data_IF_613627788077
#
_entry.id   IF_613627788077
#
_cell.length_a   1.000
_cell.length_b   1.000
_cell.length_c   1.000
_cell.angle_alpha   90.00
_cell.angle_beta   90.00
_cell.angle_gamma   90.00
#
_symmetry.space_group_name_H-M   'P 1'
#
loop_
_entity.id
_entity.type
_entity.pdbx_description
1 polymer ?
#
# COMPACT_ATOMS: atom_id res chain seq x y z
N UNK A 1 0.11 -12.75 -2.98
CA UNK A 1 0.75 -12.90 -1.37
C UNK A 1 1.86 -12.75 -1.53
N UNK A 2 3.08 -13.80 -2.38
CA UNK A 2 4.24 -13.99 -2.39
C UNK A 2 5.65 -12.66 -2.32
N UNK A 3 4.90 -11.43 -3.27
CA UNK A 3 5.54 -10.17 -3.03
C UNK A 3 5.95 -9.76 -1.62
N UNK A 4 4.81 -9.27 -0.97
CA UNK A 4 4.35 -9.05 0.55
C UNK A 4 4.72 -9.50 1.37
N UNK A 5 4.93 -10.80 1.33
CA UNK A 5 5.53 -12.04 2.14
C UNK A 5 7.16 -11.87 2.25
N UNK A 6 7.20 -12.07 1.32
CA UNK A 6 9.09 -12.10 0.90
C UNK A 6 9.87 -10.19 1.20
N UNK A 7 8.78 -9.18 0.80
CA UNK A 7 9.09 -7.81 1.57
C UNK A 7 9.83 -7.82 2.91
N UNK A 8 8.19 -8.55 3.42
CA UNK A 8 8.22 -8.84 4.84
C UNK A 8 9.63 -9.40 5.87
N UNK A 9 10.26 -10.65 4.90
CA UNK A 9 11.31 -11.06 4.72
C UNK A 9 12.75 -10.65 5.26
N UNK A 10 12.56 -9.86 3.83
CA UNK A 10 13.77 -9.14 2.89
C UNK A 10 14.58 -8.13 4.13
N UNK A 11 15.52 -8.32 4.80
CA UNK A 11 16.82 -7.57 5.54
C UNK A 11 16.39 -5.93 5.21
N UNK A 12 16.60 -5.87 3.72
CA UNK A 12 16.86 -4.37 2.91
C UNK A 12 15.48 -3.87 3.17
N UNK A 13 14.65 -4.24 3.69
CA UNK A 13 13.22 -3.13 3.67
C UNK A 13 13.32 -2.75 5.24
N UNK A 14 13.01 -1.73 5.36
CA UNK A 14 13.01 -0.89 6.65
C UNK A 14 11.85 -1.70 7.58
N UNK A 15 12.05 -1.47 8.54
CA UNK A 15 10.77 -2.45 9.89
C UNK A 15 9.36 -1.57 8.96
N UNK A 16 9.35 0.02 9.63
CA UNK A 16 8.07 0.47 9.22
C UNK A 16 7.50 -0.07 7.97
N UNK A 17 8.27 0.08 6.92
CA UNK A 17 7.29 -0.66 5.73
C UNK A 17 6.72 -2.31 5.57
N UNK A 18 7.64 -2.70 7.08
CA UNK A 18 6.95 -4.41 6.85
C UNK A 18 6.09 -4.22 7.79
N UNK A 19 5.75 -3.30 8.70
CA UNK A 19 4.71 -2.94 9.71
C UNK A 19 3.36 -2.94 8.73
N UNK A 20 3.50 -1.78 7.45
CA UNK A 20 2.57 -1.47 6.85
C UNK A 20 2.03 -2.82 5.83
N UNK A 21 3.19 -3.45 5.31
CA UNK A 21 2.90 -4.67 4.44
C UNK A 21 2.42 -5.69 5.30
N UNK A 22 2.47 -5.96 6.60
CA UNK A 22 1.49 -6.72 7.53
C UNK A 22 0.08 -6.10 7.35
N UNK A 23 -0.02 -4.64 7.61
CA UNK A 23 -1.37 -4.08 8.14
C UNK A 23 -2.09 -4.66 6.69
N UNK A 24 -1.68 -4.69 5.39
CA UNK A 24 -2.28 -4.62 4.30
C UNK A 24 -2.53 -6.10 4.41
N UNK A 25 -1.76 -7.22 4.71
CA UNK A 25 -1.57 -8.75 4.46
C UNK A 25 -3.09 -8.49 5.45
N UNK A 26 -3.26 -8.12 6.80
CA UNK A 26 -4.27 -8.37 7.93
C UNK A 26 -5.37 -7.80 7.09
N UNK A 27 -5.65 -6.71 6.42
CA UNK A 27 -6.76 -5.78 6.04
C UNK A 27 -7.33 -7.33 4.62
N UNK A 28 -6.46 -7.50 3.93
CA UNK A 28 -6.92 -8.60 2.81
C UNK A 28 -7.38 -10.13 3.19
N UNK A 29 -7.02 -9.91 4.71
CA UNK A 29 -7.23 -11.38 5.42
C UNK A 29 -8.23 -11.66 6.44
N UNK A 30 -8.85 -9.72 6.45
CA UNK A 30 -9.66 -10.22 8.02
C UNK A 30 -11.25 -10.21 7.56
N UNK A 31 -11.77 -11.20 8.40
CA UNK A 31 -13.35 -11.44 7.74
C UNK A 31 -14.14 -10.07 8.92
N UNK A 32 -13.33 -9.44 9.27
CA UNK A 32 -13.75 -8.65 10.01
C UNK A 32 -13.53 -6.97 9.29
N UNK A 33 -13.76 -5.60 9.60
CA UNK A 33 -13.69 -4.77 8.93
C UNK A 33 -12.65 -4.11 9.90
N UNK A 34 -11.66 -4.03 9.86
CA UNK A 34 -10.49 -3.52 10.64
C UNK A 34 -10.55 -2.04 10.62
N UNK A 35 -10.88 -1.76 9.46
CA UNK A 35 -10.90 0.23 9.44
C UNK A 35 -12.11 0.88 10.51
N UNK A 36 -11.95 1.53 11.17
CA UNK A 36 -12.99 1.56 11.99
C UNK A 36 -13.82 3.13 11.19
N UNK A 37 -15.42 2.54 10.95
CA UNK A 37 -16.41 3.47 10.79
C UNK A 37 -15.92 5.01 10.72
N UNK A 38 -15.17 5.32 11.94
CA UNK A 38 -15.02 6.56 12.51
C UNK A 38 -14.44 7.05 11.84
N UNK A 39 -13.36 6.99 10.68
CA UNK A 39 -12.56 7.04 9.39
C UNK A 39 -13.06 8.33 8.40
N UNK A 40 -13.60 9.28 8.77
CA UNK A 40 -14.63 10.25 7.48
C UNK A 40 -14.60 10.62 6.27
N UNK A 41 -13.02 9.90 6.14
CA UNK A 41 -12.65 9.74 4.44
C UNK A 41 -12.30 8.01 4.19
N UNK A 42 -12.40 7.30 4.84
CA UNK A 42 -11.73 6.03 4.10
C UNK A 42 -13.33 5.37 3.68
N UNK A 43 -14.38 5.47 4.19
CA UNK A 43 -15.68 5.30 3.20
C UNK A 43 -16.26 5.80 1.92
N UNK A 44 -15.32 6.93 1.54
CA UNK A 44 -16.16 7.21 0.04
C UNK A 44 -14.12 7.06 -0.79
N UNK A 45 -13.28 5.92 0.20
CA UNK A 45 -11.98 5.93 -1.01
C UNK A 45 -11.87 4.45 -0.69
N UNK A 46 -12.37 3.64 -1.95
CA UNK A 46 -12.41 2.37 -2.05
C UNK A 46 -11.60 1.48 -1.44
N UNK A 47 -11.66 0.44 -0.51
CA UNK A 47 -10.78 -0.42 -0.14
C UNK A 47 -9.85 -1.00 -0.95
N UNK A 48 -9.76 -1.16 -2.04
CA UNK A 48 -8.54 -1.32 -3.07
C UNK A 48 -7.60 -0.14 -3.41
N UNK A 49 -8.44 1.21 -3.17
CA UNK A 49 -7.26 2.42 -3.35
C UNK A 49 -6.84 2.52 -2.21
N UNK A 50 -6.55 1.88 -1.03
CA UNK A 50 -5.81 2.00 0.37
C UNK A 50 -5.19 1.18 -0.41
N UNK A 51 -5.08 -0.29 -0.77
CA UNK A 51 -4.16 -0.91 -0.93
C UNK A 51 -3.26 -0.52 -2.31
N UNK A 52 -3.33 0.08 -2.78
CA UNK A 52 -2.91 0.76 -3.91
C UNK A 52 -1.82 1.60 -3.69
N UNK A 53 -2.71 2.61 -2.63
CA UNK A 53 -1.44 3.69 -2.45
C UNK A 53 -0.53 3.03 -1.38
N UNK A 54 -0.79 2.16 -0.65
CA UNK A 54 0.15 1.71 0.47
C UNK A 54 1.08 0.67 -0.44
N UNK A 55 0.61 0.08 -1.57
CA UNK A 55 1.87 -0.66 -2.06
C UNK A 55 2.59 0.41 -3.02
N UNK A 56 2.45 1.29 -3.55
CA UNK A 56 2.98 2.78 -3.99
C UNK A 56 3.49 3.30 -2.95
N UNK A 57 3.28 3.88 -2.08
CA UNK A 57 3.93 4.28 -0.99
C UNK A 57 6.22 3.27 -0.77
N UNK A 58 5.14 1.38 -0.38
CA UNK A 58 5.95 0.98 -0.65
C UNK A 58 7.13 0.70 -1.97
N UNK A 59 6.72 0.64 -3.23
CA UNK A 59 7.57 0.88 -4.16
C UNK A 59 8.05 1.97 -4.52
N UNK A 60 7.86 3.23 -3.85
CA UNK A 60 8.68 4.59 -3.62
C UNK A 60 10.06 4.79 -2.44
N UNK A 61 9.83 3.79 -1.79
CA UNK A 61 10.73 3.89 -0.45
C UNK A 61 11.73 1.95 -0.79
N UNK A 62 11.38 1.79 -1.04
CA UNK A 62 12.09 0.34 -1.19
C UNK A 62 12.65 0.36 -2.92
N UNK A 63 14.27 0.46 -2.91
CA UNK A 63 14.20 0.21 -3.99
C UNK A 63 14.23 -0.82 -4.69
N UNK A 64 13.98 -0.54 -6.46
CA UNK A 64 13.31 -1.28 -7.03
C UNK A 64 13.80 -2.58 -7.73
N UNK A 65 15.47 -2.99 -7.87
CA UNK A 65 15.67 -4.23 -7.19
C UNK A 65 15.45 -4.83 -6.47
N UNK A 66 15.03 -4.64 -5.39
CA UNK A 66 14.55 -5.37 -4.09
C UNK A 66 12.77 -6.10 -4.95
N UNK A 67 12.60 -5.03 -4.89
CA UNK A 67 10.84 -5.35 -5.28
C UNK A 67 11.06 -6.13 -5.93
N UNK A 68 11.53 -6.25 -7.65
CA UNK A 68 11.89 -7.24 -8.43
C UNK A 68 12.73 -8.27 -7.90
N UNK A 69 13.63 -8.58 -6.97
CA UNK A 69 14.42 -9.59 -6.70
C UNK A 69 12.99 -10.22 -6.28
N UNK A 70 12.11 -9.66 -5.25
CA UNK A 70 11.19 -10.62 -4.44
C UNK A 70 9.29 -10.60 -5.15
N UNK A 71 9.95 -10.22 -6.09
CA UNK A 71 8.63 -10.45 -7.46
C UNK A 71 8.87 -11.72 -8.50
N UNK A 72 7.63 -12.68 -8.25
CA UNK A 72 7.48 -13.92 -8.96
C UNK A 72 6.54 -13.81 -10.61
N UNK A 73 6.06 -12.89 -10.46
CA UNK A 73 4.98 -12.32 -12.02
C UNK A 73 5.56 -12.14 -13.11
N UNK A 74 5.19 -12.31 -13.79
CA UNK A 74 5.62 -12.01 -15.25
C UNK A 74 5.64 -10.35 -15.61
N UNK A 75 4.71 -9.51 -14.97
CA UNK A 75 4.44 -8.85 -15.85
C UNK A 75 5.39 -7.49 -14.94
N UNK A 76 5.64 -6.18 -14.75
CA UNK A 76 6.55 -5.54 -14.02
C UNK A 76 5.80 -4.84 -13.03
N UNK A 77 5.72 -5.50 -11.92
CA UNK A 77 4.88 -5.18 -10.30
C UNK A 77 4.82 -3.61 -10.22
N UNK A 78 6.21 -3.11 -10.49
CA UNK A 78 5.90 -1.68 -10.19
C UNK A 78 5.38 -0.72 -10.97
N UNK A 79 5.16 -0.80 -12.57
CA UNK A 79 4.29 -0.27 -13.54
C UNK A 79 2.54 -0.77 -13.20
N UNK A 80 2.83 -2.04 -13.10
CA UNK A 80 1.08 -2.32 -12.30
C UNK A 80 0.59 -1.36 -11.21
N UNK A 81 1.51 -1.24 -10.42
CA UNK A 81 0.91 -0.98 -9.32
C UNK A 81 0.99 1.34 -9.60
N UNK A 82 1.83 1.35 -10.35
CA UNK A 82 1.96 2.91 -10.35
C UNK A 82 0.71 3.25 -11.55
N UNK A 83 0.16 2.35 -12.44
CA UNK A 83 -0.84 2.74 -13.55
C UNK A 83 -2.29 2.73 -12.48
N UNK A 84 -2.39 1.55 -11.88
CA UNK A 84 -3.13 1.49 -10.82
C UNK A 84 -3.42 2.72 -10.24
N UNK A 85 -2.65 3.10 -9.49
CA UNK A 85 -2.94 4.13 -8.79
C UNK A 85 -3.26 5.38 -9.77
N UNK A 86 -2.39 5.47 -10.43
CA UNK A 86 -3.32 6.56 -11.42
C UNK A 86 -4.67 6.93 -12.20
N UNK A 87 -5.13 5.37 -12.74
CA UNK A 87 -6.60 5.16 -12.22
C UNK A 87 -7.37 5.49 -11.24
N UNK A 88 -6.70 4.76 -10.17
CA UNK A 88 -7.66 5.28 -9.11
C UNK A 88 -7.83 7.08 -8.66
N UNK A 89 -6.68 7.64 -8.85
CA UNK A 89 -6.60 8.98 -8.59
C UNK A 89 -7.25 9.77 -9.40
N UNK A 90 -7.52 9.12 -10.74
CA UNK A 90 -8.39 10.04 -11.41
C UNK A 90 -9.94 9.45 -11.28
N UNK A 91 -10.25 8.46 -10.82
CA UNK A 91 -11.65 8.06 -10.27
C UNK A 91 -12.26 9.13 -8.99
N UNK A 92 -10.84 8.62 -7.83
CA UNK A 92 -11.52 9.62 -6.38
C UNK A 92 -11.37 10.68 -6.28
N UNK A 93 -10.55 11.36 -7.07
CA UNK A 93 -10.52 12.89 -7.39
C UNK A 93 -9.28 13.70 -6.16
N UNK A 94 -7.82 14.12 -6.66
CA UNK A 94 -6.84 15.19 -6.01
C UNK A 94 -7.05 15.27 -4.52
N UNK A 95 -8.52 15.96 -4.49
CA UNK A 95 -8.34 16.04 -3.03
C UNK A 95 -8.17 15.09 -1.84
N UNK A 96 -9.12 14.36 -2.36
CA UNK A 96 -9.12 12.73 -1.47
C UNK A 96 -7.73 11.93 -1.46
N UNK A 97 -7.28 11.97 -2.84
CA UNK A 97 -5.77 11.33 -2.73
C UNK A 97 -4.60 11.89 -2.08
N UNK A 98 -4.83 13.28 -1.88
CA UNK A 98 -3.94 14.14 -1.12
C UNK A 98 -4.19 13.59 0.48
N UNK A 99 -5.52 13.97 1.03
CA UNK A 99 -5.64 13.36 2.52
C UNK A 99 -4.82 11.67 2.90
N UNK A 100 -5.83 10.97 1.41
CA UNK A 100 -5.13 9.55 1.90
C UNK A 100 -3.33 9.53 2.04
N UNK A 101 -2.70 9.96 1.20
CA UNK A 101 -1.25 9.84 1.56
C UNK A 101 -0.55 10.76 2.63
N UNK A 102 -1.63 11.75 3.54
CA UNK A 102 -1.19 12.63 4.11
C UNK A 102 -1.42 11.56 5.50
N UNK A 103 -2.85 10.49 5.59
CA UNK A 103 -2.72 9.73 6.82
C UNK A 103 -1.90 8.82 6.41
N UNK A 104 -1.53 8.01 5.46
CA UNK A 104 -0.54 7.01 5.57
C UNK A 104 0.52 7.93 6.03
N UNK A 105 1.14 8.83 5.26
CA UNK A 105 2.32 9.33 6.07
C UNK A 105 2.42 9.66 7.70
N UNK A 106 1.58 9.89 8.02
CA UNK A 106 1.20 10.46 9.44
C UNK A 106 1.22 8.94 10.37
N UNK A 107 0.66 7.99 9.71
CA UNK A 107 0.85 6.75 10.18
C UNK A 107 1.77 6.28 10.27
N UNK A 108 3.37 6.39 9.05
CA UNK A 108 4.39 5.81 8.94
C UNK A 108 5.35 6.33 10.26
N UNK A 109 5.04 7.69 10.42
CA UNK A 109 5.92 8.95 11.28
C UNK A 109 5.68 8.51 12.06
N UNK A 110 4.71 7.90 13.05
CA UNK A 110 4.19 7.83 14.14
C UNK A 110 4.46 6.28 14.64
N UNK A 111 4.82 5.29 14.25
CA UNK A 111 5.65 4.08 14.19
C UNK A 111 7.63 4.19 14.21
#
# INVERSE_FOLDING_TARGET
MALIYRLIKDKRVENKYKIILGGVITYIASPIDIIPDKIPFIGKVDELALIFFALDKIINQVPDEVILQNWEGEENIILTIKEGVKVITSAVGGNNVDKVFNYINFGIKNI
#
